data_IF_436834076688
#
_entry.id   IF_436834076688
#
_cell.length_a   1.000
_cell.length_b   1.000
_cell.length_c   1.000
_cell.angle_alpha   90.00
_cell.angle_beta   90.00
_cell.angle_gamma   90.00
#
_symmetry.space_group_name_H-M   'P 1'
#
loop_
_entity.id
_entity.type
_entity.pdbx_description
1 polymer ?
2 non-polymer ?
3 non-polymer ?
4 water ?
#
# COMPACT_ATOMS: atom_id res chain seq x y z
N UNK A 3 -2.41 8.80 24.92
CA UNK A 3 -2.95 9.38 23.66
C UNK A 3 -2.17 8.99 22.42
N UNK A 4 -1.39 7.91 22.49
CA UNK A 4 -0.66 7.41 21.30
C UNK A 4 -1.62 6.91 20.23
N UNK A 5 -1.14 6.87 18.99
CA UNK A 5 -1.95 6.32 17.92
C UNK A 5 -2.31 4.87 18.22
N UNK A 6 -1.36 4.14 18.79
CA UNK A 6 -1.55 2.70 19.07
C UNK A 6 -2.65 2.53 20.12
N UNK A 7 -2.58 3.38 21.16
CA UNK A 7 -3.60 3.38 22.22
C UNK A 7 -4.99 3.71 21.69
N UNK A 8 -5.09 4.76 20.87
CA UNK A 8 -6.36 5.19 20.32
C UNK A 8 -6.95 4.14 19.36
N UNK A 9 -6.09 3.55 18.53
CA UNK A 9 -6.50 2.48 17.60
C UNK A 9 -7.11 1.31 18.38
N UNK A 10 -6.43 0.88 19.43
CA UNK A 10 -6.95 -0.18 20.29
C UNK A 10 -8.29 0.16 20.92
N UNK A 11 -8.45 1.39 21.40
CA UNK A 11 -9.70 1.84 21.97
C UNK A 11 -10.80 1.81 20.93
N UNK A 12 -10.50 2.24 19.71
CA UNK A 12 -11.53 2.29 18.69
C UNK A 12 -11.99 0.86 18.30
N UNK A 13 -11.02 -0.02 18.06
CA UNK A 13 -11.30 -1.42 17.75
C UNK A 13 -12.16 -2.09 18.82
N UNK A 14 -11.86 -1.78 20.08
CA UNK A 14 -12.59 -2.34 21.21
C UNK A 14 -13.88 -1.57 21.56
N UNK A 15 -14.23 -0.54 20.79
CA UNK A 15 -15.41 0.28 21.05
C UNK A 15 -15.36 1.02 22.40
N UNK A 16 -14.16 1.32 22.88
CA UNK A 16 -13.96 2.12 24.10
C UNK A 16 -13.99 3.63 23.81
N UNK A 17 -13.62 3.96 22.59
CA UNK A 17 -13.80 5.30 22.03
C UNK A 17 -14.71 5.13 20.82
N UNK A 18 -15.53 6.14 20.52
CA UNK A 18 -16.36 6.02 19.33
C UNK A 18 -15.52 5.95 18.04
N UNK A 19 -16.04 5.17 17.10
CA UNK A 19 -15.38 4.95 15.83
C UNK A 19 -16.43 5.08 14.75
N UNK A 20 -16.02 5.54 13.58
CA UNK A 20 -16.90 5.58 12.44
C UNK A 20 -16.58 4.39 11.57
N UNK A 21 -17.21 3.27 11.91
CA UNK A 21 -17.08 2.04 11.12
C UNK A 21 -17.87 2.11 9.83
N UNK A 22 -17.28 1.57 8.76
CA UNK A 22 -17.91 1.54 7.45
C UNK A 22 -18.15 0.12 6.95
N UNK A 23 -17.50 -0.84 7.59
CA UNK A 23 -17.56 -2.24 7.16
C UNK A 23 -17.25 -3.20 8.31
N UNK A 24 -17.97 -4.32 8.36
CA UNK A 24 -17.73 -5.33 9.36
C UNK A 24 -18.08 -6.69 8.75
N UNK A 25 -17.17 -7.66 8.84
CA UNK A 25 -17.55 -9.09 8.65
C UNK A 25 -16.93 -9.92 9.78
N UNK A 26 -17.06 -11.26 9.71
CA UNK A 26 -16.54 -12.14 10.74
C UNK A 26 -15.03 -12.03 11.00
N UNK A 27 -14.28 -11.57 10.01
CA UNK A 27 -12.81 -11.57 10.03
C UNK A 27 -12.15 -10.19 9.93
N UNK A 28 -12.85 -9.23 9.34
CA UNK A 28 -12.24 -7.97 9.02
C UNK A 28 -13.20 -6.84 9.32
N UNK A 29 -12.66 -5.72 9.84
CA UNK A 29 -13.42 -4.49 10.03
C UNK A 29 -12.71 -3.32 9.33
N UNK A 30 -13.47 -2.27 9.05
CA UNK A 30 -12.93 -1.04 8.52
C UNK A 30 -13.59 0.17 9.11
N UNK A 31 -12.76 1.15 9.45
CA UNK A 31 -13.27 2.35 10.10
C UNK A 31 -12.42 3.53 9.69
N UNK A 32 -12.99 4.72 9.78
CA UNK A 32 -12.21 5.91 9.46
C UNK A 32 -11.10 6.15 10.46
N UNK A 33 -9.92 6.51 9.96
CA UNK A 33 -8.82 6.89 10.83
C UNK A 33 -9.09 8.26 11.43
N UNK A 34 -8.60 8.47 12.63
CA UNK A 34 -8.66 9.79 13.29
C UNK A 34 -7.66 10.80 12.72
N UNK A 35 -6.68 10.39 11.91
CA UNK A 35 -5.69 11.30 11.32
C UNK A 35 -5.67 11.11 9.78
N UNK A 36 -6.73 11.53 9.08
CA UNK A 36 -6.83 11.26 7.65
C UNK A 36 -5.84 12.00 6.75
N UNK A 37 -5.25 11.28 5.82
CA UNK A 37 -4.45 11.87 4.76
C UNK A 37 -5.32 12.65 3.78
N UNK A 38 -6.52 12.13 3.50
CA UNK A 38 -7.57 12.82 2.76
C UNK A 38 -8.90 12.43 3.38
N UNK A 39 -9.96 13.19 3.12
CA UNK A 39 -11.27 12.83 3.66
C UNK A 39 -11.67 11.45 3.13
N UNK A 40 -12.13 10.56 4.01
CA UNK A 40 -12.51 9.22 3.58
C UNK A 40 -11.45 8.16 3.87
N UNK A 41 -10.34 8.59 4.41
CA UNK A 41 -9.24 7.68 4.72
C UNK A 41 -9.71 6.65 5.75
N UNK A 42 -9.65 5.40 5.33
CA UNK A 42 -10.20 4.28 6.02
C UNK A 42 -9.09 3.28 6.37
N UNK A 43 -9.21 2.62 7.51
CA UNK A 43 -8.28 1.59 7.94
C UNK A 43 -9.01 0.25 7.85
N UNK A 44 -8.37 -0.73 7.22
CA UNK A 44 -8.94 -2.07 7.04
C UNK A 44 -8.09 -2.96 7.93
N UNK A 45 -8.75 -3.66 8.83
CA UNK A 45 -8.10 -4.28 9.98
C UNK A 45 -8.66 -5.69 10.21
N UNK A 46 -7.77 -6.71 10.21
CA UNK A 46 -8.22 -8.01 10.65
C UNK A 46 -8.55 -7.96 12.13
N UNK A 47 -9.61 -8.65 12.53
CA UNK A 47 -9.93 -8.79 13.95
C UNK A 47 -8.80 -9.50 14.72
N UNK A 48 -8.20 -10.50 14.09
CA UNK A 48 -7.10 -11.29 14.68
C UNK A 48 -5.93 -10.37 15.03
N UNK A 49 -5.27 -10.64 16.16
CA UNK A 49 -4.03 -9.94 16.53
C UNK A 49 -2.87 -10.44 15.71
N UNK A 50 -2.68 -9.83 14.54
CA UNK A 50 -1.56 -10.15 13.68
C UNK A 50 -0.94 -8.83 13.22
N UNK A 51 0.31 -8.91 12.78
CA UNK A 51 1.08 -7.75 12.38
C UNK A 51 2.07 -8.24 11.30
N UNK A 52 2.76 -7.28 10.68
CA UNK A 52 3.86 -7.55 9.74
C UNK A 52 3.34 -8.16 8.45
N UNK A 53 2.77 -7.30 7.61
CA UNK A 53 2.02 -7.68 6.42
C UNK A 53 2.72 -8.76 5.57
N UNK A 54 4.03 -8.60 5.36
CA UNK A 54 4.75 -9.47 4.43
C UNK A 54 4.84 -10.90 4.95
N UNK A 55 4.63 -11.10 6.26
CA UNK A 55 4.74 -12.42 6.88
C UNK A 55 3.39 -13.08 7.13
N UNK A 56 2.30 -12.42 6.81
CA UNK A 56 0.95 -12.94 7.13
C UNK A 56 0.60 -14.08 6.19
N UNK A 57 -0.04 -15.12 6.73
CA UNK A 57 -0.44 -16.25 5.92
C UNK A 57 -1.43 -15.79 4.85
N UNK A 58 -1.47 -16.52 3.74
CA UNK A 58 -2.25 -16.07 2.57
C UNK A 58 -3.77 -16.04 2.77
N UNK A 59 -4.33 -16.98 3.53
CA UNK A 59 -5.76 -16.95 3.86
C UNK A 59 -6.14 -15.60 4.48
N UNK A 60 -5.47 -15.26 5.58
CA UNK A 60 -5.73 -14.01 6.33
C UNK A 60 -5.40 -12.75 5.51
N UNK A 61 -4.28 -12.77 4.81
CA UNK A 61 -3.83 -11.64 4.03
C UNK A 61 -4.80 -11.32 2.90
N UNK A 62 -5.25 -12.39 2.23
CA UNK A 62 -6.15 -12.26 1.10
C UNK A 62 -7.55 -11.78 1.51
N UNK A 63 -8.01 -12.11 2.72
CA UNK A 63 -9.27 -11.54 3.22
C UNK A 63 -9.13 -10.03 3.40
N UNK A 64 -8.02 -9.60 3.98
CA UNK A 64 -7.75 -8.16 4.17
C UNK A 64 -7.64 -7.45 2.82
N UNK A 65 -6.98 -8.10 1.87
CA UNK A 65 -6.88 -7.55 0.51
C UNK A 65 -8.22 -7.35 -0.15
N UNK A 66 -9.11 -8.36 -0.03
CA UNK A 66 -10.44 -8.29 -0.57
C UNK A 66 -11.24 -7.11 -0.01
N UNK A 67 -11.23 -6.95 1.30
CA UNK A 67 -11.94 -5.82 1.91
C UNK A 67 -11.28 -4.50 1.52
N UNK A 68 -9.95 -4.50 1.36
CA UNK A 68 -9.26 -3.28 0.93
C UNK A 68 -9.74 -2.87 -0.47
N UNK A 69 -9.94 -3.83 -1.36
CA UNK A 69 -10.44 -3.50 -2.71
C UNK A 69 -11.85 -2.92 -2.64
N UNK A 70 -12.68 -3.53 -1.82
CA UNK A 70 -14.04 -3.08 -1.68
C UNK A 70 -14.07 -1.64 -1.16
N UNK A 71 -13.28 -1.35 -0.13
CA UNK A 71 -13.20 -0.02 0.42
C UNK A 71 -12.65 0.96 -0.63
N UNK A 72 -11.62 0.53 -1.35
CA UNK A 72 -11.08 1.34 -2.44
C UNK A 72 -12.16 1.72 -3.47
N UNK A 73 -12.94 0.76 -3.91
CA UNK A 73 -14.04 1.05 -4.83
C UNK A 73 -15.03 2.03 -4.22
N UNK A 74 -15.33 1.86 -2.94
CA UNK A 74 -16.32 2.69 -2.26
C UNK A 74 -15.85 4.13 -2.11
N UNK A 75 -14.57 4.33 -1.79
CA UNK A 75 -14.06 5.70 -1.61
C UNK A 75 -13.94 6.45 -2.94
N UNK A 76 -13.56 5.73 -3.99
CA UNK A 76 -13.54 6.29 -5.33
C UNK A 76 -14.95 6.77 -5.70
N UNK A 77 -15.93 5.91 -5.46
CA UNK A 77 -17.34 6.28 -5.77
C UNK A 77 -17.83 7.42 -4.87
N UNK A 78 -17.58 7.30 -3.56
CA UNK A 78 -18.10 8.27 -2.59
C UNK A 78 -17.52 9.66 -2.79
N UNK A 79 -16.23 9.75 -3.13
CA UNK A 79 -15.58 11.05 -3.25
C UNK A 79 -15.28 11.43 -4.70
N UNK A 80 -15.81 10.67 -5.64
CA UNK A 80 -15.68 10.97 -7.07
C UNK A 80 -14.22 11.20 -7.50
N UNK A 81 -13.37 10.25 -7.13
CA UNK A 81 -11.99 10.23 -7.62
C UNK A 81 -11.76 9.01 -8.52
N UNK A 82 -10.94 9.16 -9.56
CA UNK A 82 -10.53 7.99 -10.36
C UNK A 82 -9.75 6.99 -9.54
N UNK A 83 -8.86 7.48 -8.68
CA UNK A 83 -7.96 6.62 -7.97
C UNK A 83 -8.12 6.67 -6.44
N UNK A 84 -7.72 5.55 -5.82
CA UNK A 84 -7.56 5.43 -4.38
C UNK A 84 -6.10 5.06 -4.09
N UNK A 85 -5.56 5.56 -2.99
CA UNK A 85 -4.21 5.16 -2.55
C UNK A 85 -4.32 4.02 -1.52
N UNK A 86 -3.27 3.22 -1.44
CA UNK A 86 -3.16 2.15 -0.46
C UNK A 86 -1.78 2.21 0.11
N UNK A 87 -1.68 2.17 1.45
CA UNK A 87 -0.43 2.16 2.15
C UNK A 87 -0.48 1.14 3.27
N UNK A 88 0.63 0.42 3.45
CA UNK A 88 0.86 -0.35 4.65
C UNK A 88 2.20 0.13 5.17
N UNK A 89 2.23 0.49 6.44
CA UNK A 89 3.39 1.09 7.04
C UNK A 89 3.65 0.33 8.33
N UNK A 90 2.81 0.57 9.34
CA UNK A 90 2.88 -0.18 10.60
C UNK A 90 3.75 0.40 11.69
N UNK A 91 4.36 1.56 11.44
CA UNK A 91 5.29 2.17 12.40
C UNK A 91 4.62 2.84 13.61
N UNK A 92 3.34 3.18 13.48
CA UNK A 92 2.57 3.78 14.58
C UNK A 92 1.75 2.78 15.39
N UNK A 93 1.21 1.77 14.73
CA UNK A 93 0.31 0.83 15.39
C UNK A 93 0.68 -0.58 15.03
N UNK A 94 1.02 -1.39 16.05
CA UNK A 94 1.53 -2.73 15.78
C UNK A 94 0.42 -3.77 15.70
N UNK A 95 -0.53 -3.54 14.80
CA UNK A 95 -1.62 -4.47 14.46
C UNK A 95 -1.84 -4.20 12.99
N UNK A 96 -1.81 -5.24 12.19
CA UNK A 96 -1.93 -5.07 10.74
C UNK A 96 -3.10 -4.17 10.37
N UNK A 97 -2.84 -3.17 9.54
CA UNK A 97 -3.94 -2.32 9.05
C UNK A 97 -3.53 -1.71 7.74
N UNK A 98 -4.48 -1.68 6.79
CA UNK A 98 -4.21 -1.15 5.47
C UNK A 98 -4.90 0.19 5.36
N UNK A 99 -4.14 1.19 4.97
CA UNK A 99 -4.68 2.54 4.74
C UNK A 99 -5.25 2.60 3.33
N UNK A 100 -6.52 3.02 3.20
CA UNK A 100 -7.18 3.15 1.91
C UNK A 100 -7.89 4.51 1.88
N UNK A 101 -7.58 5.31 0.86
CA UNK A 101 -8.06 6.70 0.81
C UNK A 101 -8.22 7.17 -0.64
N UNK A 102 -9.19 8.08 -0.90
CA UNK A 102 -9.34 8.58 -2.24
C UNK A 102 -8.20 9.54 -2.53
N UNK A 103 -7.70 9.57 -3.76
CA UNK A 103 -6.54 10.43 -4.02
C UNK A 103 -6.68 11.22 -5.33
N UNK A 104 -6.15 12.44 -5.35
CA UNK A 104 -5.99 13.20 -6.60
C UNK A 104 -4.55 13.64 -6.86
N UNK A 105 -3.65 13.47 -5.88
CA UNK A 105 -2.30 13.99 -5.97
C UNK A 105 -1.28 13.14 -5.23
N UNK A 106 -0.08 13.06 -5.79
CA UNK A 106 1.02 12.37 -5.14
C UNK A 106 1.29 12.92 -3.74
N UNK A 107 1.03 14.21 -3.57
CA UNK A 107 1.28 14.85 -2.27
C UNK A 107 0.38 14.30 -1.16
N UNK A 108 -0.76 13.69 -1.51
CA UNK A 108 -1.63 13.06 -0.51
C UNK A 108 -0.93 11.98 0.30
N UNK A 109 0.04 11.29 -0.31
CA UNK A 109 0.67 10.12 0.27
C UNK A 109 1.64 10.51 1.35
N UNK A 110 1.49 9.94 2.53
CA UNK A 110 2.48 10.20 3.55
C UNK A 110 1.92 10.90 4.75
N UNK A 111 2.75 10.93 5.77
CA UNK A 111 2.28 11.22 7.07
C UNK A 111 2.48 12.68 7.44
N UNK A 112 3.26 13.40 6.66
CA UNK A 112 3.63 14.78 7.01
C UNK A 112 2.45 15.74 7.02
N UNK A 113 1.42 15.53 6.22
CA UNK A 113 0.29 16.39 6.48
C UNK A 113 -1.06 15.75 6.44
N UNK A 114 -1.19 14.81 7.36
CA UNK A 114 -2.46 14.37 7.86
C UNK A 114 -3.17 15.48 8.62
N UNK A 115 -4.50 15.35 8.65
CA UNK A 115 -5.40 16.23 9.37
C UNK A 115 -5.42 15.58 10.75
N UNK A 116 -4.81 16.21 11.73
CA UNK A 116 -4.76 15.55 13.04
C UNK A 116 -6.03 15.71 13.87
N UNK A 117 -6.88 16.66 13.51
CA UNK A 117 -8.12 16.87 14.24
C UNK A 117 -9.19 17.25 13.21
N UNK A 118 -9.66 16.25 12.44
CA UNK A 118 -10.69 16.54 11.46
C UNK A 118 -12.06 16.84 12.13
N UNK A 119 -12.85 17.69 11.50
CA UNK A 119 -14.19 18.05 12.00
C UNK A 119 -15.12 16.83 12.13
N UNK A 120 -15.95 16.80 13.20
CA UNK A 120 -16.98 15.77 13.28
C UNK A 120 -17.84 15.73 12.01
N UNK A 121 -18.12 16.89 11.41
CA UNK A 121 -18.87 16.96 10.15
C UNK A 121 -18.19 16.22 8.99
N UNK A 122 -16.89 16.45 8.81
CA UNK A 122 -16.16 15.80 7.73
C UNK A 122 -16.19 14.29 7.92
N UNK A 123 -15.98 13.83 9.15
CA UNK A 123 -15.99 12.38 9.45
C UNK A 123 -17.37 11.79 9.27
N UNK A 124 -18.39 12.46 9.78
CA UNK A 124 -19.79 11.99 9.64
C UNK A 124 -20.17 11.86 8.16
N UNK A 125 -19.85 12.87 7.36
CA UNK A 125 -20.19 12.82 5.93
C UNK A 125 -19.43 11.74 5.21
N UNK A 126 -18.13 11.58 5.56
CA UNK A 126 -17.34 10.53 4.97
C UNK A 126 -17.92 9.16 5.30
N UNK A 127 -18.27 8.92 6.56
CA UNK A 127 -18.83 7.62 6.93
C UNK A 127 -20.13 7.37 6.17
N UNK A 128 -20.98 8.38 6.10
CA UNK A 128 -22.28 8.27 5.39
C UNK A 128 -22.09 7.93 3.92
N UNK A 129 -21.21 8.67 3.25
CA UNK A 129 -21.00 8.51 1.80
C UNK A 129 -20.34 7.19 1.43
N UNK A 130 -19.42 6.74 2.26
CA UNK A 130 -18.79 5.44 2.08
C UNK A 130 -19.78 4.30 2.29
N UNK A 131 -20.55 4.35 3.36
CA UNK A 131 -21.57 3.36 3.59
C UNK A 131 -22.60 3.34 2.47
N UNK A 132 -23.01 4.50 1.94
CA UNK A 132 -23.95 4.52 0.81
C UNK A 132 -23.35 3.83 -0.42
N UNK A 133 -22.07 4.11 -0.68
CA UNK A 133 -21.35 3.56 -1.85
C UNK A 133 -21.20 2.03 -1.75
N UNK A 134 -20.87 1.57 -0.56
CA UNK A 134 -20.78 0.13 -0.26
C UNK A 134 -22.10 -0.59 -0.51
N UNK A 135 -23.22 -0.01 -0.09
CA UNK A 135 -24.54 -0.61 -0.33
C UNK A 135 -24.83 -0.68 -1.83
N UNK A 136 -24.41 0.37 -2.53
CA UNK A 136 -24.59 0.52 -3.98
C UNK A 136 -23.78 -0.53 -4.75
N UNK A 137 -22.57 -0.85 -4.25
CA UNK A 137 -21.70 -1.87 -4.83
C UNK A 137 -22.03 -3.30 -4.39
N UNK A 138 -22.92 -3.49 -3.43
CA UNK A 138 -23.13 -4.81 -2.83
C UNK A 138 -23.93 -5.73 -3.78
N UNK B 3 10.89 10.05 -22.03
CA UNK B 3 11.59 10.74 -20.91
C UNK B 3 10.84 10.58 -19.60
N UNK B 4 9.52 10.47 -19.67
CA UNK B 4 8.69 10.40 -18.49
C UNK B 4 8.92 9.11 -17.69
N UNK B 5 8.46 9.13 -16.44
CA UNK B 5 8.52 7.94 -15.61
C UNK B 5 7.68 6.86 -16.28
N UNK B 6 6.53 7.22 -16.88
CA UNK B 6 5.70 6.22 -17.53
C UNK B 6 6.33 5.60 -18.78
N UNK B 7 6.96 6.44 -19.61
CA UNK B 7 7.60 5.94 -20.83
C UNK B 7 8.78 4.99 -20.50
N UNK B 8 9.60 5.37 -19.51
CA UNK B 8 10.73 4.52 -19.07
C UNK B 8 10.20 3.20 -18.44
N UNK B 9 9.19 3.31 -17.59
CA UNK B 9 8.53 2.12 -17.05
C UNK B 9 8.11 1.19 -18.19
N UNK B 10 7.42 1.72 -19.21
CA UNK B 10 6.93 0.88 -20.30
C UNK B 10 8.06 0.16 -21.03
N UNK B 11 9.13 0.90 -21.29
CA UNK B 11 10.29 0.34 -21.98
C UNK B 11 10.99 -0.76 -21.17
N UNK B 12 11.07 -0.57 -19.85
CA UNK B 12 11.69 -1.56 -19.00
C UNK B 12 10.90 -2.87 -19.05
N UNK B 13 9.59 -2.80 -18.85
CA UNK B 13 8.79 -4.05 -18.86
C UNK B 13 8.75 -4.68 -20.24
N UNK B 14 8.81 -3.87 -21.30
CA UNK B 14 8.86 -4.40 -22.66
C UNK B 14 10.28 -4.81 -23.11
N UNK B 15 11.27 -4.73 -22.22
CA UNK B 15 12.66 -5.04 -22.54
C UNK B 15 13.19 -4.27 -23.77
N UNK B 16 12.85 -2.98 -23.80
CA UNK B 16 13.38 -2.07 -24.79
C UNK B 16 14.37 -1.11 -24.15
N UNK B 17 14.40 -1.08 -22.81
CA UNK B 17 15.51 -0.47 -22.02
C UNK B 17 15.89 -1.41 -20.89
N UNK B 18 17.17 -1.41 -20.49
CA UNK B 18 17.62 -2.27 -19.39
C UNK B 18 16.93 -1.95 -18.07
N UNK B 19 16.56 -2.98 -17.34
CA UNK B 19 16.04 -2.83 -15.97
C UNK B 19 16.84 -3.74 -15.03
N UNK B 20 16.79 -3.42 -13.76
CA UNK B 20 17.35 -4.27 -12.73
C UNK B 20 16.22 -5.07 -12.12
N UNK B 21 15.96 -6.22 -12.71
CA UNK B 21 14.95 -7.11 -12.21
C UNK B 21 15.45 -7.87 -11.00
N UNK B 22 14.53 -8.17 -10.09
CA UNK B 22 14.82 -9.05 -8.97
C UNK B 22 13.95 -10.30 -8.93
N UNK B 23 12.88 -10.34 -9.72
CA UNK B 23 11.91 -11.42 -9.65
C UNK B 23 11.13 -11.51 -10.97
N UNK B 24 10.79 -12.74 -11.37
CA UNK B 24 9.99 -12.96 -12.56
C UNK B 24 9.29 -14.31 -12.42
N UNK B 25 7.97 -14.32 -12.63
CA UNK B 25 7.24 -15.57 -12.84
C UNK B 25 6.34 -15.41 -14.08
N UNK B 26 5.42 -16.34 -14.29
CA UNK B 26 4.59 -16.34 -15.50
C UNK B 26 3.64 -15.13 -15.55
N UNK B 27 3.28 -14.60 -14.38
CA UNK B 27 2.31 -13.50 -14.26
C UNK B 27 2.82 -12.16 -13.74
N UNK B 28 3.90 -12.18 -12.96
CA UNK B 28 4.38 -10.98 -12.26
C UNK B 28 5.89 -10.83 -12.37
N UNK B 29 6.35 -9.59 -12.54
CA UNK B 29 7.78 -9.26 -12.49
C UNK B 29 8.02 -8.19 -11.41
N UNK B 30 9.25 -8.12 -10.91
CA UNK B 30 9.63 -7.05 -10.03
C UNK B 30 10.99 -6.53 -10.42
N UNK B 31 11.12 -5.21 -10.37
CA UNK B 31 12.36 -4.53 -10.72
C UNK B 31 12.53 -3.26 -9.94
N UNK B 32 13.77 -2.80 -9.85
CA UNK B 32 14.04 -1.59 -9.04
C UNK B 32 13.51 -0.33 -9.71
N UNK B 33 12.92 0.56 -8.93
CA UNK B 33 12.63 1.90 -9.42
C UNK B 33 13.90 2.72 -9.58
N UNK B 34 13.87 3.65 -10.52
CA UNK B 34 14.91 4.69 -10.65
C UNK B 34 14.71 5.90 -9.76
N UNK B 35 13.60 5.95 -9.02
CA UNK B 35 13.35 7.01 -8.04
C UNK B 35 13.04 6.42 -6.68
N UNK B 36 14.03 5.75 -6.07
CA UNK B 36 13.72 5.04 -4.82
C UNK B 36 13.49 5.96 -3.63
N UNK B 37 12.47 5.61 -2.85
CA UNK B 37 12.17 6.25 -1.54
C UNK B 37 13.28 5.89 -0.53
N UNK B 38 13.68 4.63 -0.52
CA UNK B 38 14.84 4.10 0.22
C UNK B 38 15.58 3.09 -0.67
N UNK B 39 16.85 2.78 -0.37
CA UNK B 39 17.59 1.84 -1.18
C UNK B 39 16.88 0.48 -1.07
N UNK B 40 16.65 -0.12 -2.22
CA UNK B 40 15.92 -1.37 -2.29
C UNK B 40 14.47 -1.27 -2.72
N UNK B 41 13.99 -0.06 -2.97
CA UNK B 41 12.63 0.21 -3.41
C UNK B 41 12.37 -0.49 -4.73
N UNK B 42 11.42 -1.45 -4.68
CA UNK B 42 11.16 -2.37 -5.78
C UNK B 42 9.73 -2.13 -6.26
N UNK B 43 9.50 -2.28 -7.57
CA UNK B 43 8.16 -2.24 -8.14
C UNK B 43 7.73 -3.65 -8.50
N UNK B 44 6.58 -4.06 -7.98
CA UNK B 44 6.03 -5.37 -8.26
C UNK B 44 4.91 -5.16 -9.27
N UNK B 45 5.00 -5.86 -10.42
CA UNK B 45 4.20 -5.48 -11.57
C UNK B 45 3.58 -6.67 -12.31
N UNK B 46 2.26 -6.67 -12.50
CA UNK B 46 1.71 -7.73 -13.35
C UNK B 46 2.21 -7.56 -14.78
N UNK B 47 2.50 -8.65 -15.46
CA UNK B 47 2.96 -8.55 -16.86
C UNK B 47 1.85 -8.00 -17.77
N UNK B 48 0.61 -8.44 -17.58
CA UNK B 48 -0.52 -7.86 -18.32
C UNK B 48 -0.76 -6.41 -17.93
N UNK B 49 -1.20 -5.61 -18.89
CA UNK B 49 -1.61 -4.22 -18.61
C UNK B 49 -2.98 -4.24 -17.92
N UNK B 50 -2.94 -4.13 -16.60
CA UNK B 50 -4.13 -3.80 -15.84
C UNK B 50 -3.73 -2.58 -14.98
N UNK B 51 -4.73 -1.87 -14.50
CA UNK B 51 -4.58 -0.65 -13.73
C UNK B 51 -5.81 -0.50 -12.81
N UNK B 52 -5.68 0.37 -11.81
CA UNK B 52 -6.76 0.69 -10.87
C UNK B 52 -6.94 -0.48 -9.91
N UNK B 53 -6.03 -0.57 -8.93
CA UNK B 53 -5.92 -1.75 -8.04
C UNK B 53 -7.24 -2.21 -7.44
N UNK B 54 -8.07 -1.26 -7.01
CA UNK B 54 -9.29 -1.61 -6.27
C UNK B 54 -10.32 -2.29 -7.18
N UNK B 55 -10.21 -2.04 -8.47
CA UNK B 55 -11.12 -2.61 -9.47
C UNK B 55 -10.62 -3.86 -10.20
N UNK B 56 -9.36 -4.24 -10.03
CA UNK B 56 -8.84 -5.41 -10.70
C UNK B 56 -9.41 -6.66 -10.03
N UNK B 57 -9.49 -7.74 -10.80
CA UNK B 57 -10.00 -9.02 -10.32
C UNK B 57 -9.24 -9.49 -9.05
N UNK B 58 -9.95 -10.08 -8.10
CA UNK B 58 -9.31 -10.42 -6.81
C UNK B 58 -8.19 -11.42 -6.98
N UNK B 59 -8.38 -12.41 -7.85
CA UNK B 59 -7.31 -13.38 -8.13
C UNK B 59 -6.04 -12.73 -8.68
N UNK B 60 -6.20 -11.82 -9.61
CA UNK B 60 -5.05 -11.09 -10.16
C UNK B 60 -4.38 -10.21 -9.09
N UNK B 61 -5.18 -9.42 -8.37
CA UNK B 61 -4.66 -8.57 -7.27
C UNK B 61 -3.94 -9.41 -6.20
N UNK B 62 -4.54 -10.53 -5.81
CA UNK B 62 -3.92 -11.39 -4.80
C UNK B 62 -2.61 -12.01 -5.27
N UNK B 63 -2.50 -12.33 -6.57
CA UNK B 63 -1.20 -12.82 -7.10
C UNK B 63 -0.14 -11.75 -6.95
N UNK B 64 -0.48 -10.53 -7.37
CA UNK B 64 0.44 -9.41 -7.28
C UNK B 64 0.84 -9.12 -5.81
N UNK B 65 -0.12 -9.14 -4.91
CA UNK B 65 0.18 -8.89 -3.51
C UNK B 65 0.98 -10.04 -2.88
N UNK B 66 0.77 -11.27 -3.36
CA UNK B 66 1.55 -12.41 -2.92
C UNK B 66 3.03 -12.24 -3.23
N UNK B 67 3.34 -11.86 -4.46
CA UNK B 67 4.72 -11.55 -4.82
C UNK B 67 5.22 -10.34 -4.02
N UNK B 68 4.36 -9.36 -3.78
CA UNK B 68 4.80 -8.19 -2.93
C UNK B 68 5.21 -8.64 -1.51
N UNK B 69 4.50 -9.63 -0.95
CA UNK B 69 4.89 -10.19 0.35
C UNK B 69 6.30 -10.76 0.29
N UNK B 70 6.61 -11.50 -0.79
CA UNK B 70 7.93 -12.12 -0.92
C UNK B 70 9.03 -11.04 -1.02
N UNK B 71 8.75 -10.01 -1.79
CA UNK B 71 9.65 -8.86 -1.89
C UNK B 71 9.81 -8.13 -0.55
N UNK B 72 8.71 -7.90 0.16
CA UNK B 72 8.76 -7.29 1.48
C UNK B 72 9.64 -8.09 2.45
N UNK B 73 9.48 -9.42 2.47
CA UNK B 73 10.37 -10.27 3.28
C UNK B 73 11.84 -10.11 2.87
N UNK B 74 12.09 -10.01 1.57
CA UNK B 74 13.43 -9.86 1.03
C UNK B 74 14.09 -8.54 1.37
N UNK B 75 13.37 -7.43 1.26
CA UNK B 75 13.96 -6.13 1.56
C UNK B 75 14.24 -5.96 3.06
N UNK B 76 13.36 -6.47 3.93
CA UNK B 76 13.65 -6.52 5.39
C UNK B 76 14.96 -7.24 5.67
N UNK B 77 15.11 -8.42 5.07
CA UNK B 77 16.32 -9.24 5.24
C UNK B 77 17.56 -8.55 4.63
N UNK B 78 17.43 -8.06 3.41
CA UNK B 78 18.54 -7.53 2.65
C UNK B 78 19.08 -6.24 3.26
N UNK B 79 18.19 -5.41 3.80
CA UNK B 79 18.56 -4.08 4.27
C UNK B 79 18.45 -3.90 5.77
N UNK B 80 18.21 -5.02 6.45
CA UNK B 80 18.24 -5.09 7.90
C UNK B 80 17.24 -4.14 8.54
N UNK B 81 15.98 -4.18 8.08
CA UNK B 81 14.94 -3.37 8.69
C UNK B 81 13.89 -4.30 9.28
N UNK B 82 13.22 -3.83 10.32
CA UNK B 82 12.16 -4.61 10.97
C UNK B 82 10.92 -4.64 10.10
N UNK B 83 10.66 -3.53 9.42
CA UNK B 83 9.50 -3.42 8.58
C UNK B 83 9.81 -3.03 7.15
N UNK B 84 8.82 -3.33 6.31
CA UNK B 84 8.78 -2.93 4.90
C UNK B 84 7.55 -2.06 4.68
N UNK B 85 7.71 -0.99 3.90
CA UNK B 85 6.57 -0.19 3.47
C UNK B 85 6.01 -0.64 2.13
N UNK B 86 4.73 -0.38 1.93
CA UNK B 86 4.06 -0.75 0.68
C UNK B 86 3.10 0.36 0.29
N UNK B 87 3.12 0.72 -0.98
CA UNK B 87 2.27 1.78 -1.47
C UNK B 87 1.76 1.42 -2.83
N UNK B 88 0.46 1.65 -3.04
CA UNK B 88 -0.08 1.69 -4.39
C UNK B 88 -0.61 3.10 -4.60
N UNK B 89 -0.15 3.76 -5.67
CA UNK B 89 -0.54 5.14 -5.95
C UNK B 89 -1.11 5.23 -7.36
N UNK B 90 -0.25 5.10 -8.38
CA UNK B 90 -0.72 4.95 -9.76
C UNK B 90 -0.78 6.23 -10.55
N UNK B 91 -0.47 7.34 -9.91
CA UNK B 91 -0.58 8.67 -10.52
C UNK B 91 0.50 8.98 -11.57
N UNK B 92 1.64 8.30 -11.50
CA UNK B 92 2.74 8.51 -12.45
C UNK B 92 2.70 7.54 -13.62
N UNK B 93 2.33 6.29 -13.37
CA UNK B 93 2.36 5.25 -14.43
C UNK B 93 1.07 4.44 -14.40
N UNK B 94 0.28 4.45 -15.50
CA UNK B 94 -1.02 3.79 -15.51
C UNK B 94 -0.95 2.31 -15.89
N UNK B 95 -0.11 1.60 -15.15
CA UNK B 95 0.03 0.16 -15.23
C UNK B 95 0.21 -0.20 -13.77
N UNK B 96 -0.68 -1.02 -13.25
CA UNK B 96 -0.62 -1.42 -11.85
C UNK B 96 0.80 -1.79 -11.43
N UNK B 97 1.22 -1.23 -10.30
CA UNK B 97 2.52 -1.58 -9.73
C UNK B 97 2.49 -1.26 -8.24
N UNK B 98 3.08 -2.15 -7.46
CA UNK B 98 3.12 -2.01 -5.99
C UNK B 98 4.51 -1.61 -5.60
N UNK B 99 4.61 -0.54 -4.85
CA UNK B 99 5.89 -0.10 -4.31
C UNK B 99 6.23 -0.86 -3.01
N UNK B 100 7.40 -1.49 -2.92
CA UNK B 100 7.78 -2.21 -1.75
C UNK B 100 9.19 -1.82 -1.43
N UNK B 101 9.44 -1.39 -0.20
CA UNK B 101 10.73 -0.86 0.18
C UNK B 101 11.00 -1.07 1.66
N UNK B 102 12.28 -1.14 2.05
CA UNK B 102 12.55 -1.23 3.48
C UNK B 102 12.30 0.12 4.14
N UNK B 103 11.83 0.12 5.39
CA UNK B 103 11.48 1.38 6.01
C UNK B 103 12.05 1.49 7.42
N UNK B 104 12.46 2.71 7.76
CA UNK B 104 12.97 3.06 9.07
C UNK B 104 12.15 4.19 9.74
N UNK B 105 11.49 5.04 8.94
CA UNK B 105 10.71 6.15 9.48
C UNK B 105 9.49 6.45 8.64
N UNK B 106 8.49 7.05 9.28
CA UNK B 106 7.29 7.48 8.59
C UNK B 106 7.60 8.45 7.46
N UNK B 107 8.68 9.20 7.59
CA UNK B 107 9.09 10.13 6.54
C UNK B 107 9.50 9.39 5.23
N UNK B 108 9.83 8.10 5.31
CA UNK B 108 10.15 7.31 4.10
C UNK B 108 9.00 7.34 3.10
N UNK B 109 7.75 7.45 3.59
CA UNK B 109 6.56 7.28 2.76
C UNK B 109 6.22 8.54 1.98
N UNK B 110 6.09 8.38 0.68
CA UNK B 110 5.68 9.51 -0.12
C UNK B 110 6.72 9.94 -1.11
N UNK B 111 6.31 10.88 -1.92
CA UNK B 111 6.94 11.05 -3.18
C UNK B 111 7.77 12.30 -3.27
N UNK B 112 7.60 13.20 -2.30
CA UNK B 112 8.41 14.42 -2.25
C UNK B 112 9.91 14.12 -2.14
N UNK B 113 10.32 13.22 -1.26
CA UNK B 113 11.74 13.10 -0.98
C UNK B 113 12.38 11.83 -1.58
N UNK B 114 11.89 11.36 -2.72
CA UNK B 114 12.52 10.25 -3.44
C UNK B 114 13.92 10.68 -3.92
N UNK B 115 14.81 9.71 -4.09
CA UNK B 115 16.12 9.97 -4.64
C UNK B 115 15.93 10.05 -6.16
N UNK B 116 16.11 11.22 -6.75
CA UNK B 116 15.92 11.34 -8.21
C UNK B 116 17.19 10.96 -9.00
N UNK B 117 18.25 10.60 -8.29
CA UNK B 117 19.52 10.28 -8.95
C UNK B 117 20.37 9.23 -8.23
N UNK B 118 19.82 8.02 -8.07
CA UNK B 118 20.56 7.03 -7.28
C UNK B 118 21.78 6.57 -8.06
N UNK B 119 22.87 6.28 -7.38
CA UNK B 119 24.08 5.85 -8.07
C UNK B 119 23.94 4.43 -8.65
N UNK B 120 24.66 4.17 -9.75
CA UNK B 120 24.57 2.84 -10.32
C UNK B 120 25.03 1.78 -9.32
N UNK B 121 26.06 2.03 -8.52
CA UNK B 121 26.45 0.99 -7.54
C UNK B 121 25.38 0.74 -6.49
N UNK B 122 24.72 1.79 -6.03
CA UNK B 122 23.60 1.61 -5.08
C UNK B 122 22.49 0.72 -5.63
N UNK B 123 22.20 0.89 -6.92
CA UNK B 123 21.16 0.11 -7.56
C UNK B 123 21.66 -1.32 -7.78
N UNK B 124 22.93 -1.45 -8.19
CA UNK B 124 23.53 -2.77 -8.37
C UNK B 124 23.49 -3.54 -7.07
N UNK B 125 23.85 -2.84 -6.01
CA UNK B 125 23.90 -3.43 -4.69
C UNK B 125 22.51 -3.82 -4.17
N UNK B 126 21.53 -2.95 -4.35
CA UNK B 126 20.14 -3.28 -3.95
C UNK B 126 19.64 -4.53 -4.69
N UNK B 127 19.90 -4.59 -5.99
CA UNK B 127 19.51 -5.74 -6.81
C UNK B 127 20.14 -7.01 -6.32
N UNK B 128 21.44 -6.95 -6.08
CA UNK B 128 22.16 -8.15 -5.68
C UNK B 128 21.74 -8.63 -4.30
N UNK B 129 21.53 -7.71 -3.37
CA UNK B 129 21.11 -8.08 -2.02
C UNK B 129 19.70 -8.63 -1.99
N UNK B 130 18.79 -8.05 -2.76
CA UNK B 130 17.42 -8.59 -2.82
C UNK B 130 17.43 -10.00 -3.42
N UNK B 131 18.17 -10.18 -4.51
CA UNK B 131 18.26 -11.50 -5.12
C UNK B 131 18.84 -12.53 -4.15
N UNK B 132 19.87 -12.15 -3.39
CA UNK B 132 20.46 -13.07 -2.42
C UNK B 132 19.44 -13.42 -1.33
N UNK B 133 18.69 -12.42 -0.85
CA UNK B 133 17.67 -12.63 0.18
C UNK B 133 16.56 -13.55 -0.31
N UNK B 134 16.11 -13.31 -1.55
CA UNK B 134 15.14 -14.18 -2.17
C UNK B 134 15.65 -15.60 -2.30
N UNK B 135 16.93 -15.79 -2.63
CA UNK B 135 17.49 -17.14 -2.73
C UNK B 135 17.45 -17.83 -1.36
N UNK B 136 17.73 -17.08 -0.28
CA UNK B 136 17.74 -17.67 1.07
C UNK B 136 16.33 -18.05 1.52
N UNK B 137 15.35 -17.23 1.11
CA UNK B 137 13.94 -17.47 1.41
C UNK B 137 13.31 -18.61 0.62
N UNK B 138 13.75 -18.82 -0.63
CA UNK B 138 13.14 -19.82 -1.53
C UNK B 138 13.14 -21.23 -0.91
#
# INVERSE_FOLDING_TARGET
GPGSMASIFTKIINRELPGRFVYEDDDVVAFLTIEPMTQGHTLVVPREEIDNWQDVDSAAFNRVMGVSQLIGKAVCKAFRTERSGLIIAGLEVPHLHVHVFPTRSLSDFGFANVDRNPSPESLDEAQAKIKAALAQLA
GPGSMASIFTKIINRELPGRFVYEDDDVVAFLTIEPMTQGHTLVVPREEIDNWQDVDSAAFNRVMGVSQLIGKAVCKAFRTERSGLIIAGLEVPHLHVHVFPTRSLSDFGFANVDRNPSPESLDEAQAKIKAALAQLA
#
